data_IF_254233288702
#
_entry.id   IF_254233288702
#
_cell.length_a   1.000
_cell.length_b   1.000
_cell.length_c   1.000
_cell.angle_alpha   90.00
_cell.angle_beta   90.00
_cell.angle_gamma   90.00
#
_symmetry.space_group_name_H-M   'P 1'
#
loop_
_entity.id
_entity.type
_entity.pdbx_description
1 polymer ?
#
# COMPACT_ATOMS: atom_id res chain seq x y z
N UNK A 1 2.98 1.58 49.69
CA UNK A 1 3.67 1.90 48.11
C UNK A 1 4.38 1.10 48.11
N UNK A 2 4.17 0.75 46.47
CA UNK A 2 5.22 -0.61 45.98
C UNK A 2 7.01 -0.43 46.12
N UNK A 3 7.30 -1.46 45.88
CA UNK A 3 8.88 -1.06 45.45
C UNK A 3 9.46 -0.44 44.06
N UNK A 4 8.54 -0.15 43.56
CA UNK A 4 8.97 0.60 42.12
C UNK A 4 8.31 2.06 42.69
N UNK A 5 7.09 2.24 43.01
CA UNK A 5 7.07 3.55 43.25
C UNK A 5 7.72 4.00 44.28
N UNK A 6 8.63 3.45 45.30
CA UNK A 6 9.79 4.27 46.46
C UNK A 6 10.52 4.44 45.32
N UNK A 7 11.44 3.69 45.00
CA UNK A 7 12.75 3.88 43.65
C UNK A 7 12.17 4.63 42.99
N UNK A 8 11.18 5.33 42.41
CA UNK A 8 10.86 5.94 41.05
C UNK A 8 10.94 7.47 42.20
N UNK A 9 10.34 7.43 43.07
CA UNK A 9 10.46 8.68 43.96
C UNK A 9 11.98 8.96 44.41
N UNK A 10 12.64 7.93 44.92
CA UNK A 10 13.60 8.01 45.37
C UNK A 10 15.04 8.48 44.07
N UNK A 11 14.64 8.01 42.99
CA UNK A 11 15.25 8.77 41.84
C UNK A 11 15.11 9.93 41.32
N UNK A 12 13.92 10.73 41.45
CA UNK A 12 13.35 12.12 41.39
C UNK A 12 13.66 12.89 42.59
N UNK A 13 13.68 12.61 43.47
CA UNK A 13 14.20 13.33 44.58
C UNK A 13 15.63 13.52 44.35
N UNK A 14 16.48 12.78 44.11
CA UNK A 14 17.97 13.17 43.77
C UNK A 14 18.04 14.00 42.74
N UNK A 15 17.45 13.82 41.81
CA UNK A 15 17.44 15.07 40.87
C UNK A 15 16.94 16.47 40.70
N UNK A 16 15.82 16.55 42.09
CA UNK A 16 15.47 17.82 42.14
C UNK A 16 13.90 17.96 41.30
N UNK A 17 13.33 16.87 40.63
CA UNK A 17 12.33 16.78 39.41
C UNK A 17 11.05 16.30 39.68
N UNK A 18 10.77 16.46 41.08
CA UNK A 18 9.65 16.30 41.73
C UNK A 18 8.68 16.61 41.16
N UNK A 19 8.93 18.04 40.60
CA UNK A 19 8.07 19.06 40.26
C UNK A 19 8.38 19.37 38.73
N UNK A 20 8.84 18.41 37.75
CA UNK A 20 8.54 18.67 36.83
C UNK A 20 7.43 18.00 35.88
N UNK A 21 7.14 18.52 34.51
CA UNK A 21 6.30 18.22 33.86
C UNK A 21 5.96 16.38 33.28
N UNK A 22 5.53 16.04 32.43
CA UNK A 22 6.13 14.10 32.79
C UNK A 22 7.06 14.01 31.62
N UNK A 23 7.22 14.98 30.74
CA UNK A 23 8.60 14.44 30.23
C UNK A 23 9.93 14.72 30.73
N UNK A 24 9.68 15.63 30.69
CA UNK A 24 11.38 16.22 31.74
C UNK A 24 11.58 15.09 32.87
N UNK A 25 10.32 15.08 33.74
CA UNK A 25 10.56 14.18 34.58
C UNK A 25 11.11 12.74 34.20
N UNK A 26 10.13 11.88 33.03
CA UNK A 26 10.76 10.74 32.87
C UNK A 26 12.03 10.43 32.05
N UNK A 27 12.47 11.67 31.51
CA UNK A 27 13.88 11.77 31.06
C UNK A 27 15.13 11.39 32.39
N UNK A 28 14.20 12.32 32.87
CA UNK A 28 15.19 12.67 34.12
C UNK A 28 14.98 11.16 35.18
N UNK A 29 14.40 10.56 35.16
CA UNK A 29 14.26 9.24 35.68
C UNK A 29 15.19 7.69 35.25
N UNK A 30 14.95 8.23 33.90
CA UNK A 30 15.84 7.36 32.86
C UNK A 30 17.73 7.51 32.89
N UNK A 31 17.60 8.67 33.00
CA UNK A 31 19.02 9.21 32.84
C UNK A 31 19.31 8.72 34.69
N UNK A 32 19.05 8.76 35.38
CA UNK A 32 19.47 9.00 37.31
C UNK A 32 19.29 7.36 37.59
N UNK A 33 18.27 6.42 37.03
CA UNK A 33 17.74 5.00 37.20
C UNK A 33 16.81 4.42 36.44
N UNK A 34 18.08 4.03 35.57
CA UNK A 34 17.23 2.97 34.22
C UNK A 34 16.29 1.74 34.30
N UNK A 35 16.76 1.51 35.67
CA UNK A 35 15.67 0.03 36.14
C UNK A 35 14.47 0.77 36.77
N UNK A 36 14.46 2.07 37.11
CA UNK A 36 13.20 2.33 37.78
C UNK A 36 12.54 2.99 36.40
N UNK A 37 12.72 3.53 35.62
CA UNK A 37 12.21 3.53 34.00
C UNK A 37 11.51 2.33 33.73
N UNK A 38 12.57 1.41 33.48
CA UNK A 38 11.78 0.15 32.66
C UNK A 38 11.12 -0.85 33.86
N UNK A 39 10.74 -0.34 34.95
CA UNK A 39 9.81 -1.15 35.70
C UNK A 39 8.35 -0.17 35.81
N UNK A 40 9.03 0.83 36.03
CA UNK A 40 8.10 1.96 35.76
C UNK A 40 6.90 1.74 34.74
N UNK A 41 7.63 1.34 33.33
CA UNK A 41 6.92 1.30 32.26
C UNK A 41 6.20 0.08 32.39
N UNK A 42 6.87 -0.97 32.99
CA UNK A 42 6.31 -2.44 32.83
C UNK A 42 4.64 -3.35 34.09
N UNK A 43 5.45 -2.11 34.92
CA UNK A 43 4.59 -3.01 36.23
C UNK A 43 3.71 -1.59 36.46
N UNK A 44 3.82 -0.08 36.28
CA UNK A 44 2.76 0.41 36.61
C UNK A 44 3.01 0.93 38.51
N UNK A 45 2.07 1.35 38.50
CA UNK A 45 2.06 1.85 40.02
C UNK A 45 0.58 1.63 40.22
N UNK A 46 0.61 1.86 41.53
CA UNK A 46 -0.76 1.53 42.57
C UNK A 46 -1.69 2.47 42.24
N UNK A 47 -3.05 2.10 42.20
CA UNK A 47 -4.50 3.27 42.17
C UNK A 47 -4.24 3.82 42.89
N UNK A 48 -3.76 3.91 43.85
CA UNK A 48 -3.57 4.70 45.14
C UNK A 48 -2.36 5.92 44.74
N UNK A 49 -1.25 5.88 44.10
CA UNK A 49 -0.40 6.80 43.98
C UNK A 49 -1.07 8.08 43.36
N UNK A 50 -0.14 9.02 43.95
CA UNK A 50 -0.64 10.46 43.54
C UNK A 50 -0.63 10.80 41.88
N UNK A 51 -1.35 11.92 41.65
CA UNK A 51 -1.70 11.76 40.33
C UNK A 51 -0.52 12.19 39.12
N UNK A 52 0.68 13.05 39.25
CA UNK A 52 1.79 12.89 38.87
C UNK A 52 2.75 11.79 38.65
N UNK A 53 2.68 10.97 39.67
CA UNK A 53 3.22 9.81 39.67
C UNK A 53 2.83 8.92 38.66
N UNK A 54 1.15 8.43 38.71
CA UNK A 54 -0.05 7.84 37.96
C UNK A 54 0.44 8.72 36.63
N UNK A 55 0.88 9.68 35.99
CA UNK A 55 0.59 10.03 34.45
C UNK A 55 1.97 10.29 34.01
N UNK A 56 2.94 9.54 35.00
CA UNK A 56 4.37 9.31 35.12
C UNK A 56 4.46 8.00 34.11
N UNK A 57 3.80 7.02 34.88
CA UNK A 57 3.80 5.30 34.52
C UNK A 57 2.73 5.41 33.02
N UNK A 58 2.01 6.28 32.89
CA UNK A 58 0.97 6.09 31.65
C UNK A 58 1.92 6.62 30.72
N UNK A 59 2.56 7.39 30.69
CA UNK A 59 3.97 8.16 29.72
C UNK A 59 4.77 6.78 29.61
N UNK A 60 5.09 6.08 30.20
CA UNK A 60 6.25 5.51 30.41
C UNK A 60 5.77 4.16 30.18
N UNK A 61 4.25 3.37 30.39
CA UNK A 61 4.42 2.18 29.50
C UNK A 61 3.55 2.75 28.01
N UNK A 62 3.22 3.91 27.92
CA UNK A 62 2.87 4.13 26.27
C UNK A 62 4.12 4.36 25.74
N UNK A 63 5.24 4.44 26.18
CA UNK A 63 6.67 4.86 25.46
C UNK A 63 7.09 2.99 24.61
N UNK A 64 6.86 2.38 26.02
CA UNK A 64 7.33 0.68 25.88
C UNK A 64 6.15 0.67 23.94
N UNK A 65 4.79 0.77 24.23
CA UNK A 65 4.69 0.29 22.92
C UNK A 65 4.94 0.99 21.43
N UNK A 66 5.11 2.36 21.87
CA UNK A 66 5.97 3.19 21.44
C UNK A 66 7.13 2.72 20.35
N UNK A 67 8.04 2.40 21.35
CA UNK A 67 9.25 1.92 20.99
C UNK A 67 9.35 0.45 20.89
N UNK A 68 8.03 -0.15 20.84
CA UNK A 68 8.08 -1.88 20.43
C UNK A 68 7.88 -1.97 18.92
N UNK A 69 7.08 -0.90 18.65
CA UNK A 69 6.23 -0.37 17.03
C UNK A 69 7.29 0.11 16.44
N UNK A 70 6.75 0.50 15.52
CA UNK A 70 7.70 1.44 14.38
C UNK A 70 7.17 3.15 14.39
N UNK A 71 7.91 4.05 14.97
CA UNK A 71 7.29 5.53 15.40
C UNK A 71 7.66 6.61 14.28
N UNK A 72 7.30 7.59 14.15
CA UNK A 72 7.57 8.69 13.86
C UNK A 72 6.97 9.99 14.59
N UNK A 73 7.92 11.10 14.23
CA UNK A 73 7.37 12.22 14.94
C UNK A 73 7.37 13.35 14.07
N UNK A 74 6.17 13.82 14.00
CA UNK A 74 5.16 14.34 13.32
C UNK A 74 5.30 16.13 13.51
N UNK A 75 5.00 16.98 12.82
CA UNK A 75 4.66 18.65 13.68
C UNK A 75 3.21 18.30 13.91
N UNK A 76 2.83 19.10 14.70
CA UNK A 76 0.61 18.69 15.60
C UNK A 76 0.16 19.72 14.91
N UNK A 77 -1.05 19.69 15.26
CA UNK A 77 -1.94 21.05 14.88
C UNK A 77 -2.05 22.32 14.90
N UNK A 78 -0.89 22.30 16.08
CA UNK A 78 -0.44 23.86 16.52
C UNK A 78 1.47 24.15 16.09
N UNK A 79 1.54 24.97 16.26
CA UNK A 79 3.41 25.43 16.07
C UNK A 79 4.18 24.73 16.98
N UNK A 80 3.04 25.03 18.23
CA UNK A 80 3.57 24.47 19.72
C UNK A 80 3.39 23.43 20.10
N UNK A 81 3.04 22.32 19.11
CA UNK A 81 3.12 20.57 19.02
C UNK A 81 3.35 20.01 18.31
N UNK A 82 3.52 18.73 18.57
CA UNK A 82 4.27 17.85 17.96
C UNK A 82 3.63 16.50 18.32
N UNK A 83 3.31 15.45 17.17
CA UNK A 83 3.04 14.71 17.65
C UNK A 83 3.94 13.23 17.19
N UNK A 84 3.73 12.46 18.53
CA UNK A 84 4.38 11.24 18.20
C UNK A 84 3.62 10.17 17.45
N UNK A 85 3.83 9.54 16.46
CA UNK A 85 2.67 8.55 16.05
C UNK A 85 3.76 7.20 16.20
N UNK A 86 2.69 6.12 16.46
CA UNK A 86 2.92 5.03 16.23
C UNK A 86 2.41 4.07 15.42
N UNK A 87 2.72 2.64 14.84
CA UNK A 87 2.07 1.90 14.21
C UNK A 87 1.24 1.29 14.48
N UNK A 88 1.09 0.57 16.16
CA UNK A 88 -0.30 0.92 16.82
C UNK A 88 -1.25 1.83 17.24
N UNK A 89 -1.46 2.92 16.42
CA UNK A 89 -2.18 3.89 16.46
C UNK A 89 -2.19 4.80 17.87
N UNK A 90 -1.42 4.45 18.70
CA UNK A 90 -0.81 5.53 19.64
C UNK A 90 -0.37 6.85 18.97
N UNK A 91 -1.05 7.80 19.22
CA UNK A 91 -0.64 9.14 19.27
C UNK A 91 -0.62 10.23 20.33
N UNK A 92 0.91 10.27 20.89
CA UNK A 92 1.69 11.34 21.77
C UNK A 92 1.34 12.48 21.53
N UNK A 93 0.89 13.63 22.34
CA UNK A 93 1.35 14.68 22.04
C UNK A 93 2.79 15.34 22.94
N UNK A 94 3.77 16.14 21.97
CA UNK A 94 4.81 16.38 22.22
C UNK A 94 4.65 17.89 22.46
N UNK A 95 5.00 18.64 23.25
CA UNK A 95 6.03 20.00 23.44
C UNK A 95 6.94 20.24 22.43
N UNK A 96 6.17 20.99 21.30
CA UNK A 96 7.60 21.26 20.16
C UNK A 96 9.05 21.51 20.52
N UNK A 97 9.40 22.30 21.40
CA UNK A 97 10.57 22.98 21.97
C UNK A 97 11.44 21.57 22.48
N UNK A 98 10.50 20.54 22.63
CA UNK A 98 11.16 19.23 23.41
C UNK A 98 11.84 17.83 22.40
N UNK A 99 11.41 18.31 21.13
CA UNK A 99 11.00 17.25 20.28
C UNK A 99 12.19 16.87 20.00
N UNK A 100 13.67 17.82 19.75
CA UNK A 100 15.05 16.71 19.64
C UNK A 100 15.45 16.64 21.18
N UNK A 101 15.13 16.60 21.78
CA UNK A 101 15.31 15.96 23.16
C UNK A 101 14.56 14.64 23.50
N UNK A 102 13.63 14.41 23.31
CA UNK A 102 12.73 13.54 23.51
C UNK A 102 12.41 12.40 22.07
N UNK A 103 13.50 12.83 20.60
CA UNK A 103 13.91 12.15 19.50
C UNK A 103 15.18 11.36 20.37
N UNK A 104 16.16 12.16 20.89
CA UNK A 104 16.87 11.35 21.41
C UNK A 104 16.97 10.16 22.69
N UNK A 105 16.19 10.92 23.33
CA UNK A 105 15.27 9.99 24.26
C UNK A 105 15.15 8.61 23.67
N UNK A 106 14.19 8.61 23.11
CA UNK A 106 13.56 7.13 22.23
C UNK A 106 14.75 6.72 21.96
N UNK A 107 15.83 7.35 21.26
CA UNK A 107 16.99 6.72 20.33
C UNK A 107 17.43 5.52 21.21
N UNK A 108 17.73 6.22 22.53
CA UNK A 108 18.65 5.60 23.55
C UNK A 108 17.82 4.21 23.79
N UNK A 109 16.43 5.08 24.18
CA UNK A 109 15.60 3.64 24.51
C UNK A 109 15.30 2.38 23.87
N UNK A 110 15.22 3.01 22.25
CA UNK A 110 15.19 1.94 21.25
C UNK A 110 16.47 1.10 21.06
N UNK A 111 17.49 1.60 21.53
CA UNK A 111 18.90 0.92 21.50
C UNK A 111 19.89 1.47 19.86
N UNK A 112 19.00 2.58 19.46
CA UNK A 112 19.54 2.88 17.83
C UNK A 112 20.49 4.21 18.37
N UNK A 113 20.89 4.49 19.86
CA UNK A 113 21.60 5.11 19.95
C UNK A 113 23.13 5.55 18.86
N UNK A 114 23.48 6.64 18.64
CA UNK A 114 24.61 6.60 17.35
C UNK A 114 25.79 5.78 18.07
N UNK A 115 26.58 4.97 17.68
CA UNK A 115 27.66 4.74 17.84
C UNK A 115 28.37 5.90 17.49
N UNK A 116 29.51 6.28 17.84
CA UNK A 116 30.27 7.61 17.40
C UNK A 116 31.58 6.14 16.43
N UNK A 117 31.57 5.76 16.64
CA UNK A 117 32.54 4.49 16.24
C UNK A 117 31.42 3.65 14.63
N UNK A 118 31.94 4.26 13.37
CA UNK A 118 32.18 3.09 12.16
C UNK A 118 32.32 2.12 12.73
N UNK A 119 30.88 1.07 12.60
CA UNK A 119 31.00 -0.28 12.92
C UNK A 119 30.20 -0.51 13.77
N UNK A 120 28.83 -2.25 13.85
CA UNK A 120 28.57 -2.82 14.93
C UNK A 120 29.46 -2.95 16.21
N UNK A 121 29.90 -2.72 16.78
CA UNK A 121 30.25 -3.23 18.11
C UNK A 121 29.42 -3.73 18.80
N UNK A 122 29.01 -5.21 18.46
CA UNK A 122 27.72 -5.83 19.56
C UNK A 122 28.77 -6.27 20.85
N UNK A 123 28.89 -5.31 21.45
CA UNK A 123 29.38 -5.83 22.83
C UNK A 123 28.40 -5.47 23.36
N UNK A 124 27.81 -7.08 23.86
CA UNK A 124 26.49 -6.59 24.67
C UNK A 124 26.47 -6.25 25.86
N UNK A 125 26.10 -4.98 26.32
CA UNK A 125 25.44 -4.65 27.29
C UNK A 125 25.08 -5.18 28.18
N UNK A 126 24.77 -5.98 29.33
CA UNK A 126 23.65 -6.50 29.83
C UNK A 126 23.00 -5.92 30.37
N UNK A 127 21.17 -6.38 30.22
CA UNK A 127 20.31 -5.62 30.25
C UNK A 127 19.98 -6.16 31.46
N UNK A 128 18.94 -5.77 32.34
CA UNK A 128 18.17 -6.26 33.34
C UNK A 128 16.58 -6.60 32.67
N UNK A 129 15.87 -7.41 33.93
CA UNK A 129 14.91 -7.96 33.12
C UNK A 129 13.86 -7.32 32.84
N UNK A 130 13.47 -6.58 33.69
CA UNK A 130 13.06 -5.14 33.66
C UNK A 130 12.57 -4.28 32.23
N UNK A 131 14.03 -3.94 31.74
CA UNK A 131 14.80 -3.67 30.18
C UNK A 131 14.08 -4.76 29.54
N UNK A 132 14.32 -5.80 29.40
CA UNK A 132 14.30 -7.26 28.57
C UNK A 132 12.25 -7.16 28.60
N UNK A 133 11.85 -6.86 29.65
CA UNK A 133 10.65 -6.88 29.62
C UNK A 133 9.73 -6.00 28.55
N UNK A 134 10.48 -4.89 28.69
CA UNK A 134 10.49 -3.26 28.15
C UNK A 134 10.03 -3.92 26.63
N UNK A 135 11.56 -4.41 26.16
CA UNK A 135 11.66 -4.38 24.59
C UNK A 135 11.28 -5.32 24.28
N UNK A 136 10.89 -7.36 25.02
CA UNK A 136 10.31 -7.98 24.49
C UNK A 136 9.21 -8.50 24.32
N UNK A 137 8.36 -7.86 25.29
CA UNK A 137 7.32 -8.28 26.01
C UNK A 137 7.20 -9.59 27.08
N UNK A 138 6.12 -9.44 27.74
CA UNK A 138 6.29 -10.31 29.32
C UNK A 138 7.43 -11.77 28.67
N UNK A 139 8.34 -12.31 29.97
CA UNK A 139 8.32 -13.33 29.66
C UNK A 139 7.84 -14.60 29.71
N UNK A 140 6.01 -14.87 30.54
CA UNK A 140 5.46 -15.52 29.52
C UNK A 140 4.51 -15.73 28.27
N UNK A 141 4.99 -14.37 27.62
CA UNK A 141 4.93 -15.11 26.27
C UNK A 141 6.12 -14.91 25.26
N UNK A 142 7.30 -15.42 25.86
CA UNK A 142 8.85 -15.46 25.19
C UNK A 142 8.82 -16.89 24.48
N UNK A 143 8.93 -17.45 25.21
CA UNK A 143 8.52 -18.99 24.79
C UNK A 143 7.96 -19.23 23.59
N UNK A 144 6.58 -18.56 23.47
CA UNK A 144 5.27 -18.43 22.62
C UNK A 144 5.73 -18.10 21.63
N UNK A 145 6.21 -16.64 21.48
CA UNK A 145 6.49 -15.86 20.41
C UNK A 145 8.12 -16.42 19.98
N UNK A 146 8.71 -16.98 20.54
CA UNK A 146 10.06 -17.89 19.83
C UNK A 146 9.31 -19.05 19.24
N UNK A 147 8.56 -19.66 20.11
CA UNK A 147 7.98 -20.68 19.19
C UNK A 147 7.09 -20.21 17.32
N UNK A 148 6.57 -18.95 17.91
CA UNK A 148 5.89 -18.44 16.76
C UNK A 148 6.99 -17.88 15.54
N UNK A 149 7.72 -17.26 16.06
CA UNK A 149 9.10 -16.97 15.33
C UNK A 149 9.55 -18.47 14.54
N UNK A 150 10.19 -18.97 15.28
CA UNK A 150 10.69 -20.55 14.85
C UNK A 150 10.16 -21.33 13.65
N UNK A 151 8.60 -21.24 14.42
CA UNK A 151 7.48 -22.02 13.14
C UNK A 151 7.25 -20.73 12.06
N UNK A 152 7.25 -19.48 11.76
CA UNK A 152 7.50 -18.38 10.97
C UNK A 152 8.87 -18.93 9.67
N UNK A 153 9.76 -19.35 10.72
CA UNK A 153 11.12 -19.42 9.96
C UNK A 153 11.46 -20.74 9.40
N UNK A 154 10.62 -22.10 9.87
CA UNK A 154 10.51 -22.84 9.48
C UNK A 154 9.29 -23.17 8.37
N UNK A 155 8.48 -22.80 8.32
CA UNK A 155 7.33 -22.52 7.37
C UNK A 155 7.97 -22.35 6.17
N UNK A 156 7.25 -23.00 4.76
CA UNK A 156 7.70 -22.63 3.39
C UNK A 156 7.13 -21.52 3.31
N UNK A 157 7.23 -20.46 2.15
CA UNK A 157 7.37 -19.02 2.03
C UNK A 157 6.30 -19.41 1.29
N UNK A 158 5.30 -18.53 1.17
CA UNK A 158 3.95 -18.32 -0.05
C UNK A 158 4.62 -17.89 -1.30
N UNK A 159 5.00 -18.34 -1.78
CA UNK A 159 5.57 -18.02 -3.52
C UNK A 159 4.64 -17.74 -4.70
N UNK A 160 4.25 -16.33 -4.67
CA UNK A 160 3.84 -15.77 -5.08
C UNK A 160 3.98 -15.32 -6.92
N UNK A 161 3.80 -15.02 -7.96
CA UNK A 161 4.06 -15.05 -9.21
C UNK A 161 3.43 -14.21 -9.91
N UNK A 162 3.99 -13.79 -11.33
CA UNK A 162 2.99 -13.01 -12.16
C UNK A 162 2.80 -13.80 -13.34
N UNK A 163 1.28 -14.03 -13.88
CA UNK A 163 1.20 -14.89 -15.34
C UNK A 163 1.93 -14.57 -16.46
N UNK A 164 2.57 -15.31 -17.31
CA UNK A 164 3.11 -15.17 -18.04
C UNK A 164 2.67 -14.25 -19.42
N UNK A 165 0.90 -14.20 -19.25
CA UNK A 165 0.46 -13.32 -19.95
C UNK A 165 0.87 -12.07 -19.66
N UNK A 166 0.18 -11.48 -18.64
CA UNK A 166 0.72 -10.28 -17.78
C UNK A 166 2.41 -9.42 -17.75
N UNK A 167 3.18 -10.80 -17.36
CA UNK A 167 4.12 -10.35 -17.72
C UNK A 167 4.80 -10.02 -19.14
N UNK A 168 4.21 -10.77 -20.69
CA UNK A 168 4.05 -10.06 -21.86
C UNK A 168 3.79 -9.11 -21.79
N UNK A 169 2.86 -8.97 -21.27
CA UNK A 169 1.71 -7.50 -21.64
C UNK A 169 2.66 -6.11 -21.44
N UNK A 170 3.45 -5.98 -20.33
CA UNK A 170 4.58 -5.29 -19.67
C UNK A 170 5.73 -4.95 -20.92
N UNK A 171 5.57 -5.38 -22.08
CA UNK A 171 6.36 -4.58 -23.29
C UNK A 171 5.65 -3.24 -23.57
N UNK A 172 4.48 -3.48 -23.54
CA UNK A 172 3.80 -2.56 -23.93
C UNK A 172 2.98 -1.51 -22.94
N UNK A 173 2.86 -1.85 -21.76
CA UNK A 173 2.58 -0.72 -21.11
C UNK A 173 3.62 0.40 -20.60
N UNK A 174 3.55 1.36 -20.01
CA UNK A 174 4.18 2.48 -19.68
C UNK A 174 5.55 1.86 -18.59
N UNK A 175 6.29 2.21 -18.49
CA UNK A 175 7.44 1.73 -18.29
C UNK A 175 7.94 1.98 -16.70
N UNK A 176 6.72 3.10 -15.68
CA UNK A 176 6.82 2.91 -14.74
C UNK A 176 5.81 1.81 -13.90
N UNK A 177 5.04 1.11 -14.82
CA UNK A 177 3.76 -0.41 -14.20
C UNK A 177 4.89 -1.19 -14.10
N UNK A 178 6.35 -1.35 -14.86
CA UNK A 178 7.35 -2.08 -14.79
C UNK A 178 8.13 -2.02 -13.45
N UNK A 179 8.96 -1.16 -13.51
CA UNK A 179 9.31 -0.52 -12.02
C UNK A 179 8.75 -0.75 -10.88
N UNK A 180 7.44 -0.78 -10.73
CA UNK A 180 6.15 -0.65 -10.06
C UNK A 180 6.59 -2.11 -9.37
N UNK A 181 6.57 -2.85 -10.50
CA UNK A 181 6.31 -4.52 -10.14
C UNK A 181 7.68 -4.80 -9.45
N UNK A 182 8.66 -4.73 -10.32
CA UNK A 182 10.05 -4.86 -10.17
C UNK A 182 10.53 -4.73 -8.16
N UNK A 183 9.90 -2.97 -8.13
CA UNK A 183 10.67 -2.44 -6.69
C UNK A 183 9.53 -2.21 -6.11
N UNK A 184 8.32 -1.63 -6.11
CA UNK A 184 7.36 -1.44 -5.09
C UNK A 184 6.39 -2.61 -5.29
N UNK A 185 6.25 -3.47 -5.67
CA UNK A 185 5.39 -4.74 -5.38
C UNK A 185 6.26 -5.75 -4.46
N UNK A 186 7.14 -5.99 -5.18
CA UNK A 186 8.19 -6.83 -4.40
C UNK A 186 8.53 -6.64 -2.96
N UNK A 187 8.95 -4.70 -2.73
CA UNK A 187 9.06 -4.55 -1.20
C UNK A 187 7.43 -4.83 -0.62
N UNK A 188 6.54 -4.06 -1.36
CA UNK A 188 5.16 -4.52 -0.25
C UNK A 188 4.66 -5.93 -0.42
N UNK A 189 4.66 -7.06 -1.14
CA UNK A 189 4.67 -8.35 -0.74
C UNK A 189 5.38 -9.07 0.54
N UNK A 190 6.94 -8.44 0.62
CA UNK A 190 8.15 -9.09 1.62
C UNK A 190 7.27 -8.45 2.91
N UNK A 191 7.07 -7.26 2.77
CA UNK A 191 6.81 -6.21 4.25
C UNK A 191 5.68 -5.54 4.33
N UNK A 192 4.30 -6.37 4.35
CA UNK A 192 3.10 -5.36 4.20
C UNK A 192 2.77 -5.01 5.53
N UNK A 193 2.29 -3.56 5.29
CA UNK A 193 1.63 -3.14 6.74
C UNK A 193 -0.03 -3.49 7.05
N UNK A 194 -0.82 -4.27 5.29
CA UNK A 194 -1.81 -4.89 5.80
C UNK A 194 -1.81 -5.76 4.90
N UNK A 195 -2.66 -7.09 5.26
CA UNK A 195 -3.20 -8.23 3.79
C UNK A 195 -4.38 -8.94 4.15
N UNK A 196 -5.06 -8.32 2.96
CA UNK A 196 -6.73 -8.76 3.15
C UNK A 196 -6.88 -9.72 2.51
N UNK A 197 -7.91 -10.33 2.63
CA UNK A 197 -8.70 -11.69 2.26
C UNK A 197 -9.69 -11.30 1.02
N UNK A 198 -9.64 -11.74 0.24
CA UNK A 198 -10.69 -11.48 -0.86
C UNK A 198 -10.82 -10.41 -1.30
N UNK A 199 -10.74 -9.95 -2.79
CA UNK A 199 -11.35 -8.63 -3.58
C UNK A 199 -12.60 -8.75 -4.07
N UNK A 200 -13.63 -7.51 -3.71
CA UNK A 200 -14.99 -7.12 -3.58
C UNK A 200 -15.09 -6.28 -5.32
N UNK A 201 -15.58 -7.48 -5.44
CA UNK A 201 -15.93 -6.44 -7.19
C UNK A 201 -17.57 -6.17 -7.26
N UNK A 202 -17.83 -6.74 -6.41
CA UNK A 202 -19.83 -7.14 -6.55
C UNK A 202 -20.16 -8.39 -7.01
N UNK A 203 -21.22 -8.73 -7.15
CA UNK A 203 -22.36 -9.72 -8.02
C UNK A 203 -21.18 -10.41 -9.27
N UNK A 204 -21.16 -11.55 -9.68
CA UNK A 204 -20.58 -12.00 -10.70
C UNK A 204 -18.69 -11.97 -10.89
N UNK A 205 -18.12 -11.25 -10.14
CA UNK A 205 -16.46 -11.44 -9.95
C UNK A 205 -15.98 -12.76 -9.63
N UNK A 206 -15.08 -12.82 -10.30
CA UNK A 206 -14.64 -14.27 -10.26
C UNK A 206 -14.14 -14.67 -9.20
N UNK A 207 -14.39 -16.51 -8.72
CA UNK A 207 -14.40 -16.94 -7.54
C UNK A 207 -12.78 -16.67 -6.78
N UNK A 208 -11.84 -17.12 -7.79
CA UNK A 208 -10.33 -16.89 -7.84
C UNK A 208 -10.07 -15.32 -6.69
N UNK A 209 -10.67 -14.45 -7.53
CA UNK A 209 -11.28 -12.95 -6.86
C UNK A 209 -11.19 -12.84 -5.55
N UNK A 210 -12.35 -13.19 -5.53
CA UNK A 210 -12.89 -13.50 -4.02
C UNK A 210 -12.37 -13.62 -3.12
N UNK A 211 -11.48 -15.12 -3.37
CA UNK A 211 -10.53 -15.86 -2.64
C UNK A 211 -9.02 -15.17 -2.64
N UNK A 212 -8.97 -14.65 -2.96
CA UNK A 212 -7.26 -13.94 -3.42
C UNK A 212 -6.92 -12.97 -2.12
N UNK A 213 -5.64 -12.34 -2.29
CA UNK A 213 -5.28 -11.65 -1.25
C UNK A 213 -4.66 -10.62 -1.61
N UNK A 214 -4.73 -9.81 -0.66
CA UNK A 214 -4.42 -8.02 -1.28
C UNK A 214 -3.08 -7.59 -0.14
N UNK A 215 -2.38 -7.08 -0.84
CA UNK A 215 -0.90 -7.02 0.02
C UNK A 215 -1.17 -5.21 0.13
N UNK A 216 -1.24 -4.63 1.29
CA UNK A 216 -0.99 -2.91 1.20
C UNK A 216 0.02 -2.79 2.30
N UNK A 217 0.96 -2.03 1.30
CA UNK A 217 2.55 -0.97 1.89
C UNK A 217 2.67 -0.10 1.46
N UNK A 218 3.52 0.14 2.11
CA UNK A 218 4.55 1.66 2.07
C UNK A 218 5.98 1.96 1.50
N UNK A 219 6.42 1.04 0.60
CA UNK A 219 7.90 1.33 -0.20
C UNK A 219 7.85 2.89 -0.02
N UNK A 220 8.93 3.07 0.41
CA UNK A 220 9.88 4.22 0.30
C UNK A 220 9.76 4.99 -0.82
N UNK A 221 9.69 4.43 -2.37
CA UNK A 221 10.32 5.46 -3.16
C UNK A 221 9.19 4.85 -4.42
N UNK A 222 9.15 5.43 -5.07
CA UNK A 222 8.72 4.96 -6.76
C UNK A 222 9.58 5.39 -7.33
N UNK A 223 9.33 4.76 -8.80
CA UNK A 223 10.14 4.78 -10.06
C UNK A 223 9.60 5.44 -11.27
N UNK A 224 9.94 6.19 -12.00
CA UNK A 224 9.37 6.95 -13.10
C UNK A 224 9.41 5.92 -14.29
N UNK A 225 9.40 6.29 -16.03
CA UNK A 225 9.51 5.81 -17.09
C UNK A 225 10.64 5.66 -16.96
N UNK A 226 11.78 6.57 -16.78
CA UNK A 226 13.54 5.83 -17.22
C UNK A 226 13.95 5.45 -15.63
N UNK A 227 12.95 4.57 -14.91
CA UNK A 227 13.33 3.78 -13.90
C UNK A 227 13.98 4.41 -12.75
N UNK A 228 14.18 5.96 -12.72
CA UNK A 228 15.11 6.96 -11.63
C UNK A 228 14.13 7.15 -10.14
N UNK A 229 14.37 6.22 -9.50
CA UNK A 229 14.17 6.00 -7.86
C UNK A 229 13.78 7.93 -7.60
N UNK A 230 12.18 8.10 -6.93
CA UNK A 230 11.89 9.19 -6.27
C UNK A 230 11.32 8.79 -4.66
N UNK A 231 11.39 10.13 -4.40
CA UNK A 231 9.88 9.90 -3.05
C UNK A 231 9.17 8.97 -3.07
N UNK A 232 8.31 8.18 -2.17
CA UNK A 232 7.12 7.93 -2.47
C UNK A 232 6.03 9.14 -2.28
N UNK A 233 4.91 9.11 -3.16
CA UNK A 233 3.86 10.00 -3.37
C UNK A 233 3.45 9.85 -1.36
N UNK A 234 3.19 11.28 -1.50
CA UNK A 234 2.60 11.35 -0.17
C UNK A 234 0.69 10.98 -0.39
N UNK A 235 0.55 10.54 0.97
CA UNK A 235 -0.75 9.94 1.37
C UNK A 235 -1.32 9.27 0.10
N UNK A 236 -0.39 8.24 -0.23
CA UNK A 236 -0.40 7.06 -1.07
C UNK A 236 -0.08 5.50 -0.07
N UNK A 237 -0.62 4.64 -0.55
CA UNK A 237 -0.67 3.36 0.15
C UNK A 237 -0.07 2.77 -1.63
N UNK A 238 0.91 1.40 -1.73
CA UNK A 238 0.77 0.78 -2.77
C UNK A 238 -0.35 -0.59 -2.60
N UNK A 239 -0.62 -1.21 -3.19
CA UNK A 239 -1.63 -2.14 -3.22
C UNK A 239 -0.81 -3.08 -3.93
N UNK A 240 -0.69 -4.48 -4.23
CA UNK A 240 -0.44 -6.01 -4.74
C UNK A 240 -2.12 -6.45 -4.69
N UNK A 241 -2.52 -7.51 -5.67
CA UNK A 241 -3.86 -7.89 -5.68
C UNK A 241 -3.01 -9.23 -6.60
N UNK A 242 -3.60 -10.40 -5.83
CA UNK A 242 -3.10 -11.62 -6.03
C UNK A 242 -4.80 -12.76 -6.02
N UNK A 243 -4.68 -13.23 -7.09
CA UNK A 243 -5.58 -14.40 -7.23
C UNK A 243 -5.43 -15.28 -6.32
N UNK A 244 -6.61 -16.84 -6.02
CA UNK A 244 -6.18 -17.66 -5.01
C UNK A 244 -5.20 -18.61 -5.41
N UNK A 245 -4.62 -18.24 -6.29
CA UNK A 245 -3.29 -19.56 -6.96
C UNK A 245 -1.88 -18.88 -7.04
N UNK A 246 -2.08 -17.60 -6.00
CA UNK A 246 -1.10 -16.83 -5.66
C UNK A 246 -0.28 -16.28 -6.93
N UNK A 247 -1.17 -15.86 -7.73
CA UNK A 247 -0.60 -14.82 -9.01
C UNK A 247 -0.97 -13.93 -9.05
N UNK A 248 -0.06 -12.72 -8.97
CA UNK A 248 -0.28 -11.40 -8.60
C UNK A 248 -0.64 -10.53 -10.31
N UNK A 249 -1.92 -10.16 -10.48
CA UNK A 249 -1.95 -9.39 -11.67
C UNK A 249 -2.28 -7.88 -11.75
N UNK A 250 -2.13 -7.57 -10.91
CA UNK A 250 -2.48 -6.12 -11.20
C UNK A 250 -1.88 -5.44 -9.54
N UNK A 251 -1.52 -4.06 -9.36
CA UNK A 251 -0.23 -3.07 -8.40
C UNK A 251 0.00 -1.91 -9.20
N UNK A 252 -0.30 -0.97 -8.57
CA UNK A 252 -0.63 0.36 -8.05
C UNK A 252 -0.81 1.51 -7.10
N UNK A 253 -0.43 2.52 -6.96
CA UNK A 253 -0.44 3.16 -6.02
C UNK A 253 -1.78 3.67 -5.35
N UNK A 254 -2.79 3.85 -4.41
CA UNK A 254 -3.71 4.61 -4.21
C UNK A 254 -3.52 5.35 -3.03
N UNK A 255 -4.70 6.04 -3.06
CA UNK A 255 -5.17 6.95 -1.92
C UNK A 255 -4.98 6.21 -0.38
N UNK A 256 -4.45 6.81 0.70
CA UNK A 256 -3.82 6.09 1.71
C UNK A 256 -5.10 6.73 2.54
N UNK A 257 -5.89 5.82 3.59
CA UNK A 257 -7.08 6.30 4.63
C UNK A 257 -6.05 6.85 5.94
N UNK A 258 -6.65 8.25 5.66
CA UNK A 258 -5.71 9.16 6.71
C UNK A 258 -5.91 8.93 8.19
N UNK A 259 -6.76 8.00 8.92
CA UNK A 259 -7.37 7.57 9.63
C UNK A 259 -6.40 6.07 10.10
N UNK A 260 -6.33 5.36 8.99
CA UNK A 260 -5.56 4.28 9.39
C UNK A 260 -4.30 3.89 7.97
N UNK A 261 -2.90 4.39 8.60
CA UNK A 261 -1.96 4.55 8.27
C UNK A 261 -1.63 3.10 7.28
N UNK A 262 -1.48 2.86 5.78
CA UNK A 262 -0.92 1.69 5.59
C UNK A 262 -2.15 0.81 5.11
N UNK A 263 -3.76 1.73 4.74
CA UNK A 263 -4.93 1.21 4.52
C UNK A 263 -5.43 1.94 2.71
N UNK A 264 -5.41 1.36 1.88
CA UNK A 264 -6.27 2.32 1.26
C UNK A 264 -7.53 2.89 1.67
N UNK A 265 -8.07 4.13 1.33
CA UNK A 265 -9.21 5.20 1.98
C UNK A 265 -10.42 4.34 1.21
N UNK A 266 -10.62 3.30 0.46
CA UNK A 266 -11.83 2.67 0.43
C UNK A 266 -11.68 1.36 0.38
N UNK A 267 -10.75 0.80 1.38
CA UNK A 267 -10.48 -0.66 1.96
C UNK A 267 -11.84 -1.49 2.34
N UNK A 268 -12.61 -1.05 2.91
CA UNK A 268 -13.91 -1.69 3.83
C UNK A 268 -14.89 -2.02 2.23
N UNK A 269 -14.98 -1.06 1.08
CA UNK A 269 -15.45 -1.51 0.30
C UNK A 269 -14.69 -1.99 -0.90
N UNK A 270 -14.06 -2.61 -0.56
CA UNK A 270 -12.81 -3.42 -1.48
C UNK A 270 -12.32 -4.67 -1.59
N UNK A 271 -12.35 -4.69 -0.22
CA UNK A 271 -11.27 -6.14 0.19
C UNK A 271 -12.49 -6.67 1.48
N UNK A 272 -12.61 -7.91 1.63
CA UNK A 272 -12.81 -8.79 2.97
C UNK A 272 -11.79 -8.21 4.04
N UNK A 273 -11.75 -9.17 5.27
CA UNK A 273 -10.63 -8.90 6.54
C UNK A 273 -9.80 -8.81 6.28
N UNK A 274 -8.51 -7.89 7.48
CA UNK A 274 -7.41 -7.94 7.45
C UNK A 274 -7.31 -9.32 8.03
N UNK A 275 -5.67 -9.89 7.69
CA UNK A 275 -5.40 -11.32 7.99
C UNK A 275 -4.02 -11.37 8.33
N UNK A 276 -3.52 -12.20 9.06
CA UNK A 276 -2.38 -12.49 9.24
C UNK A 276 -1.67 -13.56 8.73
N UNK A 277 -0.62 -13.20 7.88
CA UNK A 277 -0.48 -14.80 6.92
C UNK A 277 0.67 -15.24 8.35
N UNK A 278 0.43 -16.95 7.87
CA UNK A 278 1.11 -17.91 9.04
C UNK A 278 2.40 -18.33 8.49
N UNK A 279 3.36 -17.89 7.27
CA UNK A 279 4.29 -17.64 6.81
C UNK A 279 4.38 -16.42 5.83
N UNK A 280 5.95 -16.24 5.71
CA UNK A 280 6.60 -15.19 4.93
C UNK A 280 6.23 -15.25 3.49
N UNK A 281 5.54 -14.24 2.56
CA UNK A 281 4.81 -14.26 1.85
C UNK A 281 6.59 -13.51 0.46
N UNK A 282 6.73 -14.11 -0.52
CA UNK A 282 7.97 -13.62 -1.13
C UNK A 282 7.10 -13.19 -3.28
N UNK A 283 7.17 -12.54 -3.97
CA UNK A 283 6.82 -12.46 -4.76
C UNK A 283 8.54 -12.81 -5.80
N UNK A 284 8.29 -13.65 -6.63
CA UNK A 284 9.57 -13.91 -7.67
C UNK A 284 8.82 -13.31 -9.24
N UNK A 285 9.39 -12.28 -9.15
CA UNK A 285 10.17 -11.79 -10.47
C UNK A 285 10.81 -12.65 -11.49
N UNK A 286 10.43 -12.20 -12.61
CA UNK A 286 12.04 -12.81 -13.76
C UNK A 286 13.11 -12.09 -13.72
N UNK A 287 13.93 -12.31 -13.47
CA UNK A 287 15.25 -10.96 -13.38
C UNK A 287 15.22 -10.37 -14.84
N UNK A 288 14.46 -10.98 -15.91
CA UNK A 288 14.61 -10.17 -17.34
C UNK A 288 13.21 -9.75 -17.28
N UNK A 289 12.49 -9.11 -16.67
CA UNK A 289 11.60 -8.02 -17.25
C UNK A 289 11.94 -7.38 -18.59
N UNK A 290 11.31 -8.67 -19.59
CA UNK A 290 11.73 -7.40 -21.33
C UNK A 290 11.30 -5.94 -21.28
N UNK A 291 12.04 -5.00 -21.24
CA UNK A 291 12.18 -3.84 -21.53
C UNK A 291 11.30 -3.21 -22.95
N UNK A 292 10.39 -2.78 -22.80
CA UNK A 292 9.66 -2.40 -23.83
C UNK A 292 9.21 -0.96 -24.44
N UNK A 293 8.49 -0.69 -25.33
CA UNK A 293 8.47 0.56 -26.10
C UNK A 293 6.94 0.87 -25.73
N UNK A 294 6.42 1.64 -24.94
CA UNK A 294 4.97 1.76 -24.64
C UNK A 294 4.45 2.05 -25.64
N UNK A 295 3.14 1.82 -25.69
CA UNK A 295 2.58 1.74 -26.69
C UNK A 295 0.88 2.25 -26.27
N UNK A 296 0.55 3.70 -26.90
CA UNK A 296 -0.65 3.77 -26.08
C UNK A 296 -2.03 3.49 -26.80
N UNK A 297 -1.37 2.86 -27.82
CA UNK A 297 -3.15 2.41 -29.26
C UNK A 297 -2.67 0.45 -28.63
N UNK A 298 -2.02 -0.25 -27.34
CA UNK A 298 -2.63 -1.07 -26.94
C UNK A 298 -2.98 -1.68 -25.43
N UNK A 299 -3.79 -2.08 -25.06
CA UNK A 299 -4.32 -2.81 -24.18
C UNK A 299 -3.96 -4.03 -23.90
N UNK A 300 -3.46 -4.44 -22.56
CA UNK A 300 -3.64 -5.15 -21.73
C UNK A 300 -4.89 -6.42 -21.18
N UNK A 301 -5.18 -7.56 -21.51
CA UNK A 301 -6.23 -7.62 -20.56
C UNK A 301 -5.29 -8.83 -19.92
N UNK A 302 -5.63 -8.65 -18.53
CA UNK A 302 -4.90 -9.84 -17.70
C UNK A 302 -6.40 -10.91 -17.27
N UNK A 303 -6.10 -11.82 -17.90
CA UNK A 303 -7.13 -13.04 -17.62
C UNK A 303 -7.29 -13.08 -16.20
N UNK A 304 -6.15 -13.53 -15.44
CA UNK A 304 -6.18 -13.87 -13.93
C UNK A 304 -7.06 -12.85 -13.19
N UNK A 305 -7.02 -11.34 -13.21
CA UNK A 305 -7.65 -10.14 -12.93
C UNK A 305 -8.89 -9.68 -13.34
N UNK A 306 -9.31 -10.48 -14.57
CA UNK A 306 -10.74 -10.17 -15.70
C UNK A 306 -10.63 -8.81 -15.61
N UNK A 307 -9.42 -7.72 -16.03
CA UNK A 307 -9.66 -6.56 -16.31
C UNK A 307 -8.93 -5.88 -17.41
N UNK A 308 -9.49 -5.26 -18.24
CA UNK A 308 -8.53 -4.43 -19.37
C UNK A 308 -7.74 -2.99 -18.58
N UNK A 309 -6.61 -2.98 -19.15
CA UNK A 309 -5.32 -1.90 -18.67
C UNK A 309 -5.50 -1.44 -19.73
N UNK A 310 -6.02 0.59 -19.87
CA UNK A 310 -5.66 1.08 -21.10
C UNK A 310 -4.78 2.67 -20.24
N UNK A 311 -3.65 2.54 -21.03
CA UNK A 311 -3.02 3.84 -20.62
C UNK A 311 -2.61 4.69 -22.14
N UNK A 312 -3.24 6.01 -21.77
CA UNK A 312 -3.05 6.99 -22.68
C UNK A 312 -1.36 7.88 -22.90
N UNK A 313 -1.01 7.76 -22.01
CA UNK A 313 0.35 8.23 -21.68
C UNK A 313 1.01 7.59 -20.72
N UNK A 314 2.74 7.81 -20.76
CA UNK A 314 3.49 7.30 -20.05
C UNK A 314 3.88 7.76 -18.62
N UNK A 315 3.10 8.85 -18.13
CA UNK A 315 3.26 9.64 -17.10
C UNK A 315 3.14 8.96 -15.32
N UNK A 316 3.93 8.82 -14.44
CA UNK A 316 3.46 7.88 -13.48
C UNK A 316 1.97 8.83 -12.35
N UNK A 317 1.31 7.54 -12.77
CA UNK A 317 -0.17 7.13 -12.01
C UNK A 317 0.03 6.97 -10.62
N UNK A 318 -1.48 7.20 -9.84
CA UNK A 318 -1.99 6.41 -8.93
C UNK A 318 -3.49 5.97 -9.11
N UNK A 319 -3.78 5.01 -8.92
CA UNK A 319 -5.16 4.53 -9.35
C UNK A 319 -6.33 4.76 -8.65
N UNK A 320 -7.19 5.58 -9.00
CA UNK A 320 -8.70 6.21 -8.31
C UNK A 320 -9.98 5.26 -8.90
N UNK A 321 -10.31 4.75 -7.59
CA UNK A 321 -11.57 3.66 -8.12
C UNK A 321 -12.57 4.40 -7.66
N UNK A 322 -13.13 4.39 -9.13
CA UNK A 322 -14.68 5.05 -9.50
C UNK A 322 -15.94 4.08 -8.86
N UNK A 323 -15.86 2.75 -9.13
CA UNK A 323 -16.73 1.83 -8.98
C UNK A 323 -16.01 0.37 -8.76
N UNK A 324 -16.93 -0.84 -8.85
CA UNK A 324 -16.80 -2.10 -8.89
C UNK A 324 -15.75 -2.10 -10.33
N UNK A 325 -16.36 -1.19 -11.71
CA UNK A 325 -16.18 -1.85 -13.15
C UNK A 325 -14.89 -1.07 -13.20
N UNK A 326 -15.08 0.19 -13.30
CA UNK A 326 -13.80 1.28 -13.13
C UNK A 326 -12.78 1.71 -12.40
N UNK A 327 -11.49 1.63 -12.71
CA UNK A 327 -10.77 2.62 -12.06
C UNK A 327 -9.61 3.59 -13.06
N UNK A 328 -9.42 4.72 -12.84
CA UNK A 328 -8.63 5.84 -13.41
C UNK A 328 -8.02 5.77 -13.14
N UNK A 329 -6.60 5.75 -14.04
CA UNK A 329 -4.83 6.49 -13.33
C UNK A 329 -5.48 7.83 -13.73
N UNK A 330 -4.89 8.45 -12.57
CA UNK A 330 -4.38 9.83 -12.81
C UNK A 330 -2.71 10.39 -12.18
N UNK A 331 -1.68 10.98 -13.11
CA UNK A 331 -0.63 11.79 -12.64
C UNK A 331 -0.81 11.82 -11.53
N UNK A 332 0.60 11.60 -10.89
CA UNK A 332 1.04 12.44 -9.97
C UNK A 332 1.23 13.63 -9.68
N UNK A 333 0.49 14.95 -8.47
CA UNK A 333 0.41 16.58 -8.61
C UNK A 333 -0.30 17.13 -9.54
N UNK A 334 -0.76 16.38 -10.92
CA UNK A 334 -1.66 17.38 -11.59
C UNK A 334 -2.66 16.54 -11.52
N UNK A 335 -3.26 15.35 -11.09
CA UNK A 335 -3.69 14.62 -11.24
C UNK A 335 -4.71 14.71 -12.78
N UNK A 336 -4.15 14.61 -13.30
CA UNK A 336 -4.78 14.48 -14.79
C UNK A 336 -4.47 13.22 -15.39
N UNK A 337 -5.94 13.05 -15.79
CA UNK A 337 -5.88 11.56 -16.64
C UNK A 337 -4.50 10.79 -17.01
N UNK A 338 -4.25 9.21 -17.08
CA UNK A 338 -3.40 9.06 -17.54
C UNK A 338 -3.91 7.52 -18.19
N UNK A 339 -4.87 7.31 -18.14
CA UNK A 339 -5.49 5.82 -18.20
C UNK A 339 -6.27 5.65 -17.39
N UNK A 340 -7.30 4.04 -17.63
CA UNK A 340 -8.21 3.70 -17.32
C UNK A 340 -7.90 1.64 -17.27
N UNK A 341 -8.50 1.73 -16.16
CA UNK A 341 -8.68 -0.20 -15.87
C UNK A 341 -10.27 -0.83 -15.98
N UNK A 342 -10.97 -1.14 -17.14
CA UNK A 342 -12.08 -1.51 -16.64
C UNK A 342 -12.43 -3.30 -16.40
N UNK A 343 -12.84 -3.29 -15.10
CA UNK A 343 -13.12 -4.54 -14.48
C UNK A 343 -14.04 -5.38 -14.42
N UNK A 344 -13.98 -6.66 -13.96
CA UNK A 344 -15.31 -7.54 -14.18
C UNK A 344 -15.93 -7.98 -16.16
N UNK A 345 -14.52 -7.93 -16.75
CA UNK A 345 -14.91 -7.92 -18.16
C UNK A 345 -15.72 -8.98 -18.64
N UNK A 346 -15.50 -10.35 -18.26
CA UNK A 346 -16.18 -11.54 -18.55
C UNK A 346 -17.64 -10.95 -18.38
N UNK A 347 -17.76 -10.64 -17.13
CA UNK A 347 -19.23 -10.10 -16.55
C UNK A 347 -20.00 -9.42 -17.64
N UNK A 348 -19.36 -8.02 -17.93
CA UNK A 348 -19.77 -7.13 -18.56
C UNK A 348 -20.16 -7.86 -20.23
N UNK A 349 -19.48 -8.78 -20.56
CA UNK A 349 -19.49 -9.33 -21.81
C UNK A 349 -20.76 -9.90 -22.20
N UNK A 350 -20.96 -10.97 -20.76
CA UNK A 350 -21.89 -11.64 -21.00
C UNK A 350 -23.30 -10.55 -20.61
N UNK A 351 -23.75 -9.95 -20.23
CA UNK A 351 -25.31 -8.78 -19.57
C UNK A 351 -25.33 -8.14 -21.03
N UNK A 352 -24.16 -7.75 -22.22
CA UNK A 352 -24.61 -6.95 -22.97
C UNK A 352 -24.60 -5.85 -22.71
N UNK A 353 -24.49 -5.16 -21.70
CA UNK A 353 -24.57 -3.70 -20.83
C UNK A 353 -23.60 -3.01 -21.47
N UNK A 354 -23.78 -1.90 -21.79
CA UNK A 354 -23.03 -0.74 -21.85
C UNK A 354 -22.46 0.10 -20.52
N UNK A 355 -20.98 0.04 -20.50
CA UNK A 355 -20.17 0.87 -19.23
C UNK A 355 -21.16 2.52 -19.69
N UNK A 356 -21.83 2.97 -18.66
CA UNK A 356 -22.09 4.60 -18.76
C UNK A 356 -20.77 5.02 -17.84
N UNK A 357 -20.18 6.09 -18.48
CA UNK A 357 -19.04 7.34 -17.94
C UNK A 357 -19.10 7.88 -17.62
N UNK A 358 -21.18 8.63 -17.26
CA UNK A 358 -21.46 9.54 -16.45
C UNK A 358 -21.03 9.99 -15.53
N UNK A 359 -20.11 8.96 -14.34
CA UNK A 359 -19.69 9.44 -13.07
C UNK A 359 -18.47 10.32 -13.08
N UNK A 360 -17.82 11.01 -14.09
CA UNK A 360 -16.77 11.72 -14.21
C UNK A 360 -17.27 13.01 -14.22
N UNK A 361 -18.54 12.92 -13.71
CA UNK A 361 -18.76 14.61 -13.07
C UNK A 361 -18.06 15.21 -11.69
N UNK A 362 -16.96 15.15 -11.27
CA UNK A 362 -16.19 16.20 -10.52
C UNK A 362 -16.28 17.06 -10.20
N UNK A 363 -16.95 17.69 -9.86
CA UNK A 363 -17.61 18.92 -9.69
C UNK A 363 -16.81 20.29 -9.41
N UNK A 364 -15.77 19.79 -10.00
CA UNK A 364 -14.72 21.37 -9.89
C UNK A 364 -14.11 21.74 -11.61
N UNK A 365 -15.16 20.87 -12.79
CA UNK A 365 -15.25 21.63 -13.77
C UNK A 365 -16.42 22.36 -14.69
N UNK A 366 -16.46 23.38 -15.36
CA UNK A 366 -17.64 24.30 -15.07
C UNK A 366 -18.29 23.70 -16.16
N UNK A 367 -19.37 24.59 -16.71
CA UNK A 367 -20.45 24.29 -16.85
C UNK A 367 -20.84 24.05 -18.65
N UNK A 368 -19.80 23.81 -19.51
CA UNK A 368 -19.94 23.34 -20.83
C UNK A 368 -19.32 21.91 -20.85
N UNK A 369 -19.94 21.22 -20.14
CA UNK A 369 -19.29 19.58 -19.22
C UNK A 369 -19.82 18.54 -20.07
N UNK A 370 -18.71 17.62 -20.71
CA UNK A 370 -18.74 16.24 -21.49
C UNK A 370 -19.98 15.88 -21.50
N UNK A 371 -20.56 15.46 -23.34
CA UNK A 371 -21.73 14.77 -23.56
C UNK A 371 -21.78 12.87 -22.75
N UNK A 372 -22.79 12.97 -22.48
CA UNK A 372 -23.34 11.51 -21.90
C UNK A 372 -22.54 9.91 -22.87
N UNK A 373 -21.45 9.20 -22.32
CA UNK A 373 -20.64 8.49 -22.90
C UNK A 373 -21.19 7.25 -22.41
N UNK A 374 -21.76 6.52 -23.46
CA UNK A 374 -22.24 5.45 -23.59
C UNK A 374 -21.32 4.61 -24.44
N UNK A 375 -20.58 3.63 -23.60
CA UNK A 375 -19.34 2.67 -24.26
C UNK A 375 -20.14 1.38 -24.37
N UNK A 376 -20.95 0.86 -25.74
CA UNK A 376 -21.34 -0.34 -26.17
C UNK A 376 -19.75 -0.94 -26.12
N UNK A 377 -19.60 -1.89 -24.85
CA UNK A 377 -18.62 -3.03 -24.50
C UNK A 377 -18.42 -4.22 -25.76
N UNK A 378 -19.67 -4.65 -25.68
CA UNK A 378 -19.67 -5.68 -26.78
C UNK A 378 -19.71 -5.30 -28.53
N UNK A 379 -19.56 -4.25 -29.09
CA UNK A 379 -18.90 -3.45 -30.64
C UNK A 379 -17.66 -3.98 -30.54
N UNK A 380 -17.17 -3.43 -29.41
CA UNK A 380 -15.40 -2.80 -29.29
C UNK A 380 -14.57 -4.49 -28.82
N UNK A 381 -14.99 -5.37 -28.22
CA UNK A 381 -15.00 -6.63 -28.11
C UNK A 381 -15.15 -7.90 -28.97
N UNK A 382 -16.67 -7.45 -29.62
CA UNK A 382 -16.84 -8.76 -30.19
C UNK A 382 -16.52 -8.36 -31.69
N UNK A 383 -16.30 -7.08 -32.35
CA UNK A 383 -15.69 -6.94 -33.75
C UNK A 383 -13.83 -7.91 -33.48
N UNK A 384 -13.55 -7.30 -32.36
CA UNK A 384 -11.58 -7.88 -32.11
C UNK A 384 -11.90 -9.29 -31.86
N UNK A 385 -12.43 -10.00 -31.38
CA UNK A 385 -12.48 -11.47 -30.37
C UNK A 385 -13.46 -12.44 -31.99
N UNK A 386 -14.29 -11.93 -32.87
CA UNK A 386 -14.59 -12.74 -33.62
C UNK A 386 -13.61 -12.49 -35.07
N UNK A 387 -13.05 -11.65 -35.47
CA UNK A 387 -12.44 -11.67 -36.93
C UNK A 387 -11.05 -11.95 -36.78
N UNK A 388 -9.55 -11.60 -35.28
CA UNK A 388 -8.74 -11.55 -35.76
C UNK A 388 -8.25 -12.12 -34.11
N UNK A 389 -7.57 -13.30 -34.56
CA UNK A 389 -7.15 -13.91 -33.10
C UNK A 389 -6.13 -13.98 -33.38
N UNK A 390 -4.93 -13.48 -34.14
CA UNK A 390 -4.12 -13.36 -34.56
C UNK A 390 -3.05 -11.52 -35.06
N UNK A 391 -3.78 -10.85 -35.01
CA UNK A 391 -3.61 -9.21 -35.67
C UNK A 391 -3.90 -8.31 -34.50
N UNK A 392 -3.27 -7.12 -34.42
CA UNK A 392 -3.24 -6.15 -33.39
C UNK A 392 -4.63 -5.28 -34.02
N UNK A 393 -5.70 -4.95 -33.82
CA UNK A 393 -7.16 -4.45 -33.01
C UNK A 393 -6.49 -2.80 -32.77
N UNK A 394 -6.61 -2.14 -33.34
CA UNK A 394 -6.52 -0.37 -32.73
C UNK A 394 -7.91 -0.14 -32.18
N UNK A 395 -8.36 -1.01 -31.09
CA UNK A 395 -9.52 -1.00 -29.86
C UNK A 395 -9.21 0.71 -29.48
N UNK A 396 -8.03 1.80 -29.22
CA UNK A 396 -7.71 2.78 -28.69
C UNK A 396 -8.40 3.77 -29.29
N UNK A 397 -8.25 3.84 -31.02
CA UNK A 397 -9.41 4.66 -31.92
C UNK A 397 -10.25 5.24 -31.33
N UNK A 398 -11.10 3.56 -31.15
CA UNK A 398 -12.33 3.35 -31.13
C UNK A 398 -12.73 4.12 -29.89
N UNK A 399 -12.11 3.99 -28.78
CA UNK A 399 -12.15 3.90 -27.24
C UNK A 399 -12.14 5.88 -27.25
N UNK A 400 -10.64 5.95 -27.75
CA UNK A 400 -10.43 7.49 -28.05
C UNK A 400 -11.11 8.20 -28.37
N UNK A 401 -11.93 8.06 -29.61
CA UNK A 401 -12.63 8.75 -30.91
C UNK A 401 -13.87 9.03 -30.13
N UNK A 402 -14.56 8.16 -29.14
CA UNK A 402 -15.68 8.32 -28.18
C UNK A 402 -15.53 9.23 -26.91
N UNK A 403 -14.44 9.12 -26.20
CA UNK A 403 -14.15 9.95 -25.01
C UNK A 403 -13.66 11.38 -25.59
N UNK A 404 -12.81 11.72 -26.97
CA UNK A 404 -12.63 12.75 -27.39
C UNK A 404 -13.58 13.48 -28.56
N UNK A 405 -14.55 13.23 -28.72
CA UNK A 405 -15.62 14.10 -29.62
C UNK A 405 -15.55 15.47 -29.66
N UNK A 406 -14.70 16.42 -30.10
CA UNK A 406 -14.89 17.45 -30.73
C UNK A 406 -14.04 17.59 -31.93
N UNK A 407 -14.63 16.66 -33.15
CA UNK A 407 -14.16 18.01 -34.71
C UNK A 407 -15.51 16.97 -35.55
N UNK A 408 -15.76 17.95 -36.51
CA UNK A 408 -16.89 18.27 -37.29
C UNK A 408 -16.73 17.39 -38.36
N UNK A 409 -16.42 16.11 -38.41
CA UNK A 409 -16.55 14.87 -39.64
C UNK A 409 -15.92 13.37 -39.47
N UNK A 410 -17.30 12.52 -39.21
CA UNK A 410 -17.00 11.39 -39.41
C UNK A 410 -15.99 11.22 -40.27
N UNK A 411 -14.94 9.91 -39.81
CA UNK A 411 -14.12 9.13 -40.33
C UNK A 411 -14.94 8.37 -41.99
N UNK A 412 -14.16 8.74 -42.56
CA UNK A 412 -14.45 7.04 -44.23
C UNK A 412 -13.53 6.53 -44.11
N UNK A 413 -14.45 5.43 -43.93
CA UNK A 413 -13.24 4.15 -44.14
C UNK A 413 -13.24 3.66 -45.85
N UNK A 414 -12.00 3.87 -46.30
CA UNK A 414 -12.04 3.20 -47.72
C UNK A 414 -11.06 1.54 -47.34
N UNK A 415 -12.04 0.50 -47.99
CA UNK A 415 -11.41 -1.00 -47.86
C UNK A 415 -10.91 -0.83 -48.65
N UNK A 416 -9.71 -1.79 -48.75
CA UNK A 416 -8.45 -2.26 -50.21
C UNK A 416 -9.30 -3.28 -50.57
N UNK A 417 -9.91 -3.51 -52.01
CA UNK A 417 -10.63 -4.70 -52.66
C UNK A 417 -9.26 -5.15 -53.17
N UNK A 418 -9.14 -6.48 -52.33
CA UNK A 418 -8.24 -7.05 -53.71
C UNK A 418 -8.88 -9.03 -53.57
N UNK A 419 -9.80 -9.27 -54.65
CA UNK A 419 -9.49 -10.70 -55.49
C UNK A 419 -9.72 -11.52 -54.07
N UNK A 420 -11.52 -12.08 -54.47
CA UNK A 420 -11.47 -13.49 -54.29
C UNK A 420 -11.62 -14.10 -55.93
N UNK A 421 -10.56 -15.47 -55.60
CA UNK A 421 -10.27 -16.53 -56.85
C UNK A 421 -11.69 -16.98 -56.50
N UNK A 422 -12.38 -17.38 -57.88
CA UNK A 422 -13.50 -18.59 -58.00
C UNK A 422 -13.53 -19.95 -57.81
N UNK A 423 -13.85 -20.58 -56.28
CA UNK A 423 -13.90 -21.81 -56.30
C UNK A 423 -14.62 -22.64 -57.41
N UNK A 424 -14.50 -23.40 -58.33
CA UNK A 424 -15.28 -24.11 -59.20
C UNK A 424 -16.97 -24.91 -58.45
N UNK A 425 -17.70 -24.10 -59.56
CA UNK A 425 -19.09 -24.63 -58.92
C UNK A 425 -19.30 -25.87 -59.37
N UNK A 426 -20.19 -26.63 -58.46
CA UNK A 426 -21.10 -28.09 -59.13
C UNK A 426 -22.04 -27.37 -59.32
N UNK A 427 -22.34 -27.76 -60.93
CA UNK A 427 -23.66 -27.60 -61.28
C UNK A 427 -24.49 -29.13 -60.83
N UNK A 428 -25.48 -29.16 -60.69
CA UNK A 428 -26.42 -30.24 -60.62
C UNK A 428 -27.36 -30.14 -61.90
N UNK A 429 -27.50 -30.86 -62.75
CA UNK A 429 -28.25 -31.30 -64.20
C UNK A 429 -27.72 -31.33 -65.38
#
# INVERSE_FOLDING_TARGET
MNPTEIRVRSALEKTGSSSLSAWPALMALYRSDREAFYLLACDGVNDEADANLRALADLANRIRFVVRSTYQIEPGGSTSEACLLSRSGDNLSLPAQMVPDIKRFLLEVDGKGVSTVQGKDFVGTPISEAEARFKLGDRSTWDADRQRLQARRSAEPLVLRVDPQDLKSLESLPAYVRHGLLNCATKTVLAPTVVFEGLNRGEGSPERLRNGLIFCGKPRRTYDGGGQSHPAPTDMVYVVYVDQEGFVFDWDWVKENPGEPGYPIDWPLRFGNPVNLSREAALEVPANVTAGVFDQNKAAYSERGDCVFCYICDEPAFAHRYNSDLTVFRQFGSETITGFKVKNVRRICLDDKSINLGCLDDQRIGPDAAPELDIAVDAILMASLKGHRDMPVDIYTIIIRALFRDNRQPPKVTVPKNVRKPGPQLTTA
#
